data_IF_166696144641
#
_entry.id   IF_166696144641
#
_cell.length_a   1.000
_cell.length_b   1.000
_cell.length_c   1.000
_cell.angle_alpha   90.00
_cell.angle_beta   90.00
_cell.angle_gamma   90.00
#
_symmetry.space_group_name_H-M   'P 1'
#
loop_
_entity.id
_entity.type
_entity.pdbx_description
1 polymer ?
#
# COMPACT_ATOMS: atom_id res chain seq x y z
N UNK A 1 5.29 -15.30 42.50
CA UNK A 1 4.04 -16.10 42.16
C UNK A 1 3.50 -15.46 40.99
N UNK A 2 3.81 -16.35 39.74
CA UNK A 2 3.72 -15.49 38.54
C UNK A 2 2.01 -15.97 38.21
N UNK A 3 1.52 -14.91 37.98
CA UNK A 3 0.33 -14.60 37.41
C UNK A 3 -0.15 -14.92 35.64
N UNK A 4 -0.86 -16.41 35.53
CA UNK A 4 -0.53 -16.73 33.94
C UNK A 4 -2.03 -16.33 33.14
N UNK A 5 -1.95 -14.77 33.06
CA UNK A 5 -3.17 -14.23 32.55
C UNK A 5 -3.64 -15.30 31.14
N UNK A 6 -4.41 -16.14 30.97
CA UNK A 6 -5.10 -16.61 29.64
C UNK A 6 -6.11 -16.24 29.74
N UNK A 7 -5.68 -15.12 28.23
CA UNK A 7 -6.75 -14.33 27.27
C UNK A 7 -7.39 -15.29 26.94
N UNK A 8 -8.76 -15.64 27.13
CA UNK A 8 -9.97 -15.92 26.03
C UNK A 8 -9.90 -15.09 24.34
N UNK A 9 -9.08 -15.67 23.71
CA UNK A 9 -9.56 -15.20 22.72
C UNK A 9 -10.98 -15.06 21.98
N UNK A 10 -11.93 -14.79 21.70
CA UNK A 10 -12.70 -14.37 21.31
C UNK A 10 -12.50 -14.62 19.97
N UNK A 11 -13.56 -15.34 19.03
CA UNK A 11 -13.28 -15.73 17.63
C UNK A 11 -13.69 -14.33 17.23
N UNK A 12 -13.22 -13.94 15.92
CA UNK A 12 -13.32 -12.52 15.44
C UNK A 12 -14.80 -12.74 15.03
N UNK A 13 -16.14 -11.50 15.32
CA UNK A 13 -17.30 -11.56 14.84
C UNK A 13 -17.18 -11.39 13.00
N UNK A 14 -16.34 -10.75 12.36
CA UNK A 14 -16.14 -10.97 10.76
C UNK A 14 -15.76 -12.43 10.21
N UNK A 15 -15.25 -13.20 10.81
CA UNK A 15 -15.08 -14.75 10.58
C UNK A 15 -16.30 -15.47 10.65
N UNK A 16 -17.19 -14.80 11.12
CA UNK A 16 -18.65 -15.92 11.48
C UNK A 16 -19.65 -15.10 9.97
N UNK A 17 -19.27 -13.92 9.36
CA UNK A 17 -20.17 -13.80 8.15
C UNK A 17 -20.34 -15.02 7.79
N UNK A 18 -21.40 -14.91 6.70
CA UNK A 18 -20.91 -16.04 5.69
C UNK A 18 -20.05 -15.46 4.42
N UNK A 19 -19.52 -16.38 3.38
CA UNK A 19 -18.75 -16.03 2.72
C UNK A 19 -18.68 -14.91 1.80
N UNK A 20 -20.31 -15.04 0.91
CA UNK A 20 -20.54 -14.09 0.13
C UNK A 20 -20.93 -12.87 0.82
N UNK A 21 -20.42 -12.05 1.94
CA UNK A 21 -20.76 -11.27 2.96
C UNK A 21 -19.58 -10.65 3.01
N UNK A 22 -18.61 -11.30 3.11
CA UNK A 22 -17.07 -11.26 2.99
C UNK A 22 -16.47 -10.49 2.18
N UNK A 23 -17.02 -11.26 0.93
CA UNK A 23 -16.35 -11.54 -0.69
C UNK A 23 -17.09 -9.64 -0.67
N UNK A 24 -18.27 -9.29 -0.54
CA UNK A 24 -18.67 -8.09 -0.84
C UNK A 24 -17.83 -6.94 0.08
N UNK A 25 -17.32 -7.24 1.34
CA UNK A 25 -16.57 -6.29 1.98
C UNK A 25 -15.33 -5.94 1.29
N UNK A 26 -14.82 -7.03 0.82
CA UNK A 26 -13.59 -7.07 0.20
C UNK A 26 -13.41 -6.47 -1.50
N UNK A 27 -14.60 -6.64 -2.26
CA UNK A 27 -14.83 -5.68 -3.39
C UNK A 27 -14.86 -4.33 -2.74
N UNK A 28 -15.27 -4.10 -1.96
CA UNK A 28 -15.26 -2.18 -1.36
C UNK A 28 -13.97 -1.27 -0.73
N UNK A 29 -13.21 -2.67 -0.81
CA UNK A 29 -11.83 -2.34 0.20
C UNK A 29 -10.79 -2.04 -1.30
N UNK A 30 -9.54 -1.14 -0.90
CA UNK A 30 -8.65 -0.77 -1.75
C UNK A 30 -7.66 -1.79 -2.22
N UNK A 31 -6.39 -2.10 -2.99
CA UNK A 31 -6.06 -2.61 -3.11
C UNK A 31 -4.53 -3.38 -2.10
N UNK A 32 -4.51 -1.81 -1.66
CA UNK A 32 -3.63 -1.60 -0.25
C UNK A 32 -4.39 -2.71 0.81
N UNK A 33 -5.48 -1.93 0.85
CA UNK A 33 -5.87 -2.62 2.69
C UNK A 33 -6.49 -4.25 1.98
N UNK A 34 -6.56 -4.93 0.86
CA UNK A 34 -6.81 -6.31 0.75
C UNK A 34 -5.66 -6.82 0.76
N UNK A 35 -4.37 -6.15 0.37
CA UNK A 35 -3.23 -7.12 0.70
C UNK A 35 -2.89 -7.02 2.38
N UNK A 36 -3.41 -6.03 3.44
CA UNK A 36 -3.17 -5.71 4.75
C UNK A 36 -4.00 -6.99 5.01
N UNK A 37 -5.19 -6.82 4.59
CA UNK A 37 -5.72 -8.26 4.96
C UNK A 37 -5.61 -9.56 4.62
N UNK A 38 -4.40 -10.05 4.05
CA UNK A 38 -4.15 -10.97 3.34
C UNK A 38 -3.15 -11.36 4.24
N UNK A 39 -2.36 -10.53 4.66
CA UNK A 39 -1.56 -10.62 6.18
C UNK A 39 -1.55 -10.82 7.30
N UNK A 40 -3.39 -10.43 7.67
CA UNK A 40 -3.79 -10.53 9.18
C UNK A 40 -4.02 -12.01 9.30
N UNK A 41 -4.52 -13.10 8.44
CA UNK A 41 -5.00 -14.00 8.70
C UNK A 41 -4.63 -15.22 7.86
N UNK A 42 -4.72 -16.64 7.89
CA UNK A 42 -4.45 -17.45 7.08
C UNK A 42 -6.44 -17.43 5.94
N UNK A 43 -7.06 -17.31 6.55
CA UNK A 43 -8.64 -17.87 6.19
C UNK A 43 -9.08 -16.61 5.32
N UNK A 44 -8.73 -15.20 5.89
CA UNK A 44 -8.81 -14.21 4.93
C UNK A 44 -7.53 -14.13 3.44
N UNK A 45 -6.61 -14.34 3.61
CA UNK A 45 -5.59 -15.04 2.87
C UNK A 45 -6.01 -16.02 1.64
N UNK A 46 -6.82 -16.89 2.01
CA UNK A 46 -7.06 -18.20 1.02
C UNK A 46 -8.36 -17.55 0.49
N UNK A 47 -9.25 -16.75 1.04
CA UNK A 47 -10.56 -16.37 0.27
C UNK A 47 -10.11 -15.40 -0.69
N UNK A 48 -9.45 -14.40 -0.26
CA UNK A 48 -9.03 -13.51 -1.27
C UNK A 48 -8.04 -13.96 -2.58
N UNK A 49 -7.17 -14.76 -2.21
CA UNK A 49 -6.40 -15.63 -3.59
C UNK A 49 -6.94 -16.63 -3.99
N UNK A 50 -8.21 -17.06 -3.54
CA UNK A 50 -9.36 -17.90 -4.58
C UNK A 50 -10.09 -17.03 -5.33
N UNK A 51 -10.13 -15.71 -5.25
CA UNK A 51 -11.06 -14.82 -5.94
C UNK A 51 -10.19 -13.87 -6.38
N UNK A 52 -9.44 -14.37 -7.15
CA UNK A 52 -8.72 -12.97 -7.73
C UNK A 52 -9.08 -12.00 -8.55
N UNK A 53 -10.61 -11.79 -9.15
CA UNK A 53 -11.17 -11.19 -9.40
C UNK A 53 -11.63 -9.32 -8.24
N UNK A 54 -11.79 -10.08 -7.16
CA UNK A 54 -11.54 -8.88 -6.03
C UNK A 54 -10.49 -8.10 -6.23
N UNK A 55 -9.49 -8.37 -6.34
CA UNK A 55 -8.15 -7.69 -5.85
C UNK A 55 -7.81 -7.08 -7.20
N UNK A 56 -7.60 -7.87 -8.53
CA UNK A 56 -7.25 -7.53 -9.82
C UNK A 56 -8.31 -6.23 -10.44
N UNK A 57 -10.20 -5.97 -9.42
CA UNK A 57 -10.48 -5.12 -10.08
C UNK A 57 -10.61 -3.93 -9.44
N UNK A 58 -9.95 -4.04 -8.38
CA UNK A 58 -9.52 -2.96 -6.95
C UNK A 58 -9.34 -2.00 -7.45
N UNK A 59 -9.08 -0.37 -6.85
CA UNK A 59 -8.32 0.59 -7.13
C UNK A 59 -6.83 0.55 -6.29
N UNK A 60 -5.98 1.25 -7.31
CA UNK A 60 -4.68 0.44 -6.73
C UNK A 60 -3.77 -0.43 -7.12
N UNK A 61 -4.72 -1.42 -7.57
CA UNK A 61 -4.30 -2.58 -8.19
C UNK A 61 -3.49 -2.09 -9.69
N UNK A 62 -2.28 -3.38 -10.17
CA UNK A 62 -1.60 -3.34 -11.32
C UNK A 62 -1.10 -4.96 -11.37
N UNK A 63 -1.79 -5.18 -12.35
CA UNK A 63 -0.98 -6.93 -12.67
C UNK A 63 0.07 -6.78 -13.06
N UNK A 64 0.96 -5.99 -13.80
CA UNK A 64 1.86 -6.16 -14.20
C UNK A 64 3.16 -5.28 -13.63
N UNK A 65 3.67 -5.51 -12.61
CA UNK A 65 4.21 -4.41 -11.86
C UNK A 65 5.50 -3.85 -12.50
N UNK A 66 5.93 -2.38 -12.60
CA UNK A 66 6.88 -1.92 -12.92
C UNK A 66 8.18 -2.42 -12.89
N UNK A 67 9.02 -2.05 -13.97
CA UNK A 67 9.98 -2.80 -14.47
C UNK A 67 11.24 -2.87 -13.35
N UNK A 68 11.13 -2.26 -12.47
CA UNK A 68 12.68 -1.59 -11.38
C UNK A 68 12.09 -2.39 -10.26
N UNK A 69 11.25 -3.31 -10.19
CA UNK A 69 10.51 -4.46 -9.20
C UNK A 69 11.86 -5.09 -9.51
N UNK A 70 12.96 -5.79 -8.59
CA UNK A 70 13.68 -6.64 -9.02
C UNK A 70 13.05 -8.32 -9.69
N UNK A 71 13.49 -8.80 -10.50
CA UNK A 71 12.66 -9.78 -10.96
C UNK A 71 12.82 -11.25 -10.37
N UNK A 72 11.54 -11.47 -10.04
CA UNK A 72 11.51 -12.94 -9.05
C UNK A 72 10.93 -13.76 -10.16
N UNK A 73 11.63 -14.76 -10.30
CA UNK A 73 10.97 -16.42 -10.89
C UNK A 73 9.81 -16.87 -10.85
N UNK A 74 8.88 -16.50 -8.97
CA UNK A 74 7.73 -16.66 -8.80
C UNK A 74 7.37 -15.64 -8.18
N UNK A 75 6.36 -15.24 -8.91
CA UNK A 75 5.90 -13.80 -7.62
C UNK A 75 4.47 -14.30 -7.09
N UNK A 76 4.31 -14.15 -5.49
CA UNK A 76 3.14 -14.62 -5.48
C UNK A 76 1.89 -13.66 -6.71
N UNK A 77 0.69 -14.21 -6.78
CA UNK A 77 -0.27 -13.81 -7.53
C UNK A 77 -0.68 -12.48 -6.98
N UNK A 78 -0.67 -12.44 -5.58
CA UNK A 78 -1.00 -10.91 -5.34
C UNK A 78 -0.20 -10.37 -3.76
N UNK A 79 0.61 -9.20 -4.31
CA UNK A 79 1.95 -8.94 -3.32
C UNK A 79 1.83 -7.36 -3.49
N UNK A 80 2.58 -6.68 -2.68
CA UNK A 80 3.10 -5.19 -2.47
C UNK A 80 3.36 -4.76 -3.74
N UNK A 81 3.94 -5.41 -4.84
CA UNK A 81 4.71 -5.26 -6.14
C UNK A 81 3.51 -4.85 -7.03
N UNK A 82 2.26 -5.19 -6.62
CA UNK A 82 0.56 -5.30 -7.13
C UNK A 82 0.27 -4.10 -6.91
N UNK A 83 0.89 -3.21 -6.25
CA UNK A 83 0.00 -2.11 -5.37
C UNK A 83 0.73 -0.43 -6.11
N UNK A 84 -0.04 -0.15 -7.28
CA UNK A 84 0.71 0.83 -7.80
C UNK A 84 0.35 2.57 -7.20
N UNK A 85 -0.83 2.72 -6.10
CA UNK A 85 -1.40 3.52 -5.30
C UNK A 85 -2.05 2.82 -4.39
N UNK A 86 -1.73 4.09 -3.37
CA UNK A 86 -2.75 3.89 -1.69
C UNK A 86 -3.61 5.30 -2.13
N UNK A 87 -4.94 4.88 -1.55
CA UNK A 87 -6.46 5.43 -1.84
C UNK A 87 -6.46 6.71 -0.79
N UNK A 88 -5.66 6.78 0.42
CA UNK A 88 -5.74 7.58 1.14
C UNK A 88 -4.99 7.89 2.27
N UNK A 89 -4.53 9.16 2.54
CA UNK A 89 -3.64 9.57 3.02
C UNK A 89 -3.47 8.28 4.88
N UNK A 90 -4.26 8.06 5.20
CA UNK A 90 -3.96 7.07 6.04
C UNK A 90 -3.37 6.07 6.19
N UNK A 91 -3.61 4.66 4.38
CA UNK A 91 -3.36 4.47 3.99
C UNK A 91 -2.04 4.60 3.62
N UNK A 92 -1.12 6.02 2.92
CA UNK A 92 -0.34 6.21 3.01
C UNK A 92 1.08 6.39 4.33
N UNK A 93 0.41 6.66 5.55
CA UNK A 93 1.05 6.67 6.81
C UNK A 93 1.03 5.37 6.78
N UNK A 94 0.10 4.38 6.77
CA UNK A 94 0.45 2.75 7.01
C UNK A 94 1.71 2.30 6.20
N UNK A 95 1.31 2.24 4.62
CA UNK A 95 2.33 1.80 3.99
C UNK A 95 3.63 2.21 4.35
N UNK A 96 4.14 3.68 4.51
CA UNK A 96 5.20 4.37 4.94
C UNK A 96 5.77 3.63 6.46
N UNK A 97 4.76 3.78 7.58
CA UNK A 97 4.81 2.93 8.91
C UNK A 97 5.77 1.10 8.43
N UNK A 98 5.33 0.66 7.65
CA UNK A 98 5.02 -0.95 7.42
C UNK A 98 6.85 -0.59 6.77
N UNK A 99 6.87 -0.34 5.64
CA UNK A 99 8.33 0.25 4.91
C UNK A 99 9.26 0.81 5.91
N UNK A 100 8.94 1.06 7.30
CA UNK A 100 9.76 1.58 8.92
C UNK A 100 10.19 3.13 8.34
N UNK A 101 9.63 3.93 7.38
CA UNK A 101 9.90 5.23 6.71
C UNK A 101 10.93 6.08 8.41
N UNK A 102 9.99 5.89 9.73
CA UNK A 102 9.57 6.73 10.52
C UNK A 102 11.18 6.65 11.27
N UNK A 103 11.75 5.02 10.75
CA UNK A 103 13.00 5.39 11.45
C UNK A 103 14.38 5.84 10.87
N UNK A 104 13.85 6.45 9.89
CA UNK A 104 14.92 6.89 8.74
C UNK A 104 14.47 8.76 9.28
N UNK A 105 13.71 8.90 9.04
CA UNK A 105 13.25 10.43 9.14
C UNK A 105 13.90 10.83 10.25
N UNK A 106 13.85 10.61 11.59
CA UNK A 106 14.46 10.95 12.97
C UNK A 106 15.73 10.86 12.66
N UNK A 107 16.41 9.96 12.33
CA UNK A 107 18.05 10.20 12.31
C UNK A 107 18.65 10.93 11.41
N UNK A 108 17.62 11.95 10.50
CA UNK A 108 18.53 12.19 9.10
C UNK A 108 19.27 10.92 8.67
N UNK A 109 19.10 10.91 7.64
CA UNK A 109 19.46 10.02 6.19
C UNK A 109 21.19 10.33 6.20
N UNK A 110 22.03 10.32 7.27
CA UNK A 110 23.40 10.23 6.48
C UNK A 110 23.13 8.88 5.65
N UNK A 111 23.67 9.02 4.19
CA UNK A 111 24.11 8.35 3.26
C UNK A 111 25.65 7.37 3.73
N UNK A 112 25.17 6.51 4.65
CA UNK A 112 26.26 5.71 5.12
C UNK A 112 25.73 4.11 5.15
N UNK A 113 26.87 3.74 5.55
CA UNK A 113 26.28 1.96 5.08
C UNK A 113 25.23 1.47 5.86
N UNK A 114 24.14 2.37 6.54
CA UNK A 114 23.17 1.97 7.42
C UNK A 114 21.73 2.00 5.93
N UNK A 115 22.45 2.52 5.34
CA UNK A 115 21.50 2.79 3.71
C UNK A 115 21.07 1.38 3.01
N UNK A 116 22.41 0.42 2.76
CA UNK A 116 22.27 -0.80 2.01
C UNK A 116 21.42 -1.53 3.05
N UNK A 117 21.72 -1.73 4.22
CA UNK A 117 21.01 -2.76 5.32
C UNK A 117 19.31 -2.17 5.35
N UNK A 118 18.68 -1.17 5.15
CA UNK A 118 17.46 -0.67 4.76
C UNK A 118 16.73 -0.87 3.41
N UNK A 119 17.83 -0.98 2.52
CA UNK A 119 17.48 -1.46 1.16
C UNK A 119 17.40 -3.30 0.68
N UNK A 120 18.11 -4.05 1.75
CA UNK A 120 17.77 -5.51 1.75
C UNK A 120 16.47 -5.32 2.56
N UNK A 121 15.52 -4.49 3.36
CA UNK A 121 14.56 -4.97 4.13
C UNK A 121 13.06 -4.53 3.29
N UNK A 122 12.90 -3.50 2.99
CA UNK A 122 11.39 -2.73 1.88
C UNK A 122 12.41 -1.57 0.89
N UNK A 123 12.48 -2.13 -0.12
CA UNK A 123 12.47 -0.99 -1.10
C UNK A 123 11.44 0.33 -1.59
N UNK A 124 10.36 0.47 -0.60
CA UNK A 124 9.60 0.89 -1.44
C UNK A 124 8.44 2.17 0.06
N UNK A 125 8.05 2.89 -0.80
CA UNK A 125 7.12 3.67 0.06
C UNK A 125 6.12 4.75 -0.93
N UNK A 126 4.70 4.90 -0.11
CA UNK A 126 4.07 6.09 -0.66
C UNK A 126 4.30 6.68 -0.79
N UNK A 127 3.83 8.06 -1.62
CA UNK A 127 3.58 9.72 -2.14
C UNK A 127 2.70 9.93 -1.11
N UNK A 128 2.67 10.91 -0.97
CA UNK A 128 1.14 11.52 -0.14
C UNK A 128 0.28 12.72 -0.95
N UNK A 129 1.18 12.88 -1.82
CA UNK A 129 0.46 13.89 -2.91
C UNK A 129 -0.11 13.24 -4.10
N UNK A 130 0.75 12.35 -4.89
CA UNK A 130 0.23 11.52 -5.79
C UNK A 130 -0.02 10.24 -5.16
N UNK A 131 0.09 9.77 -4.43
CA UNK A 131 -0.58 8.10 -3.26
C UNK A 131 -0.02 7.28 -3.96
N UNK A 132 1.46 7.61 -4.99
CA UNK A 132 1.74 6.62 -5.66
C UNK A 132 3.08 5.40 -5.11
N UNK A 133 3.11 4.00 -5.02
CA UNK A 133 3.62 3.56 -4.23
C UNK A 133 5.24 3.27 -4.83
N UNK A 134 6.40 3.78 -4.84
CA UNK A 134 7.53 4.00 -5.60
C UNK A 134 8.47 3.29 -4.67
N UNK A 135 9.85 3.23 -5.88
CA UNK A 135 10.77 2.55 -4.92
C UNK A 135 11.73 3.50 -4.35
N UNK A 136 12.05 2.92 -3.48
CA UNK A 136 12.83 3.96 -1.79
C UNK A 136 13.74 4.85 -2.93
N UNK A 137 14.79 4.22 -3.90
CA UNK A 137 15.89 4.83 -4.35
C UNK A 137 15.19 5.97 -5.20
N UNK A 138 14.27 6.31 -5.83
CA UNK A 138 13.33 7.33 -6.09
C UNK A 138 13.23 8.38 -5.15
N UNK A 139 12.57 7.98 -3.91
CA UNK A 139 12.52 9.14 -2.79
C UNK A 139 13.79 9.49 -2.60
N UNK A 140 15.49 8.95 -2.38
CA UNK A 140 16.35 9.01 -1.51
C UNK A 140 16.95 9.75 -2.79
N UNK A 141 17.31 9.87 -4.31
CA UNK A 141 17.25 11.20 -5.42
C UNK A 141 17.23 11.99 -5.03
N UNK A 142 16.15 12.66 -4.55
CA UNK A 142 15.36 13.56 -4.37
C UNK A 142 16.24 14.61 -2.57
N UNK A 143 17.10 15.45 -3.17
CA UNK A 143 18.72 15.91 -1.92
C UNK A 143 17.75 16.33 -0.82
N UNK A 144 16.33 16.59 -0.85
CA UNK A 144 15.26 17.19 0.27
C UNK A 144 14.25 16.39 1.25
N UNK A 145 14.86 14.93 1.39
CA UNK A 145 13.67 13.72 1.99
C UNK A 145 12.40 14.38 2.48
N UNK A 146 12.18 15.47 2.91
CA UNK A 146 11.35 16.20 4.06
C UNK A 146 10.27 17.38 3.43
N UNK A 147 10.91 18.44 2.43
CA UNK A 147 10.13 19.21 2.08
C UNK A 147 10.12 18.94 0.68
N UNK A 148 9.96 17.64 0.02
CA UNK A 148 9.51 17.58 -1.35
C UNK A 148 9.14 16.19 -1.92
N UNK A 149 8.11 15.49 -1.04
CA UNK A 149 6.88 15.06 -1.71
C UNK A 149 6.14 15.90 -2.29
N UNK A 150 6.63 17.24 -3.00
CA UNK A 150 6.44 17.54 -4.17
C UNK A 150 6.59 17.32 -5.72
N UNK A 151 8.16 16.98 -5.19
CA UNK A 151 9.18 16.62 -7.01
C UNK A 151 9.14 15.43 -7.10
N UNK A 152 8.03 14.51 -6.34
CA UNK A 152 7.58 12.99 -7.32
C UNK A 152 7.34 13.50 -8.61
N UNK A 153 8.18 13.23 -9.36
CA UNK A 153 8.21 13.43 -10.83
C UNK A 153 6.91 13.21 -11.61
N UNK A 154 6.01 12.19 -10.91
CA UNK A 154 4.34 11.79 -11.52
C UNK A 154 3.68 13.13 -10.69
N UNK A 155 4.19 13.47 -9.78
CA UNK A 155 3.34 15.26 -8.84
C UNK A 155 3.31 15.55 -9.98
N UNK A 156 4.45 16.06 -10.45
CA UNK A 156 5.08 17.24 -11.66
C UNK A 156 3.66 17.14 -12.42
N UNK A 157 4.14 15.96 -13.28
CA UNK A 157 2.91 15.62 -14.29
C UNK A 157 1.59 16.46 -13.94
N UNK A 158 1.01 15.46 -12.89
CA UNK A 158 -0.06 16.03 -12.32
C UNK A 158 -0.83 17.41 -12.25
N UNK A 159 0.57 18.10 -11.98
CA UNK A 159 0.11 19.37 -11.18
C UNK A 159 -0.04 20.66 -13.05
N UNK A 160 0.30 19.75 -14.14
CA UNK A 160 0.10 20.62 -15.61
C UNK A 160 -1.06 20.19 -16.23
N UNK A 161 -1.60 18.94 -15.81
CA UNK A 161 -2.67 18.34 -16.60
C UNK A 161 -3.70 18.02 -16.49
N UNK A 162 -4.57 18.58 -15.01
CA UNK A 162 -5.61 18.66 -14.57
C UNK A 162 -6.56 20.35 -14.92
N UNK A 163 -7.18 20.33 -15.78
CA UNK A 163 -8.34 21.44 -16.36
C UNK A 163 -9.47 20.41 -15.03
N UNK A 164 -9.75 21.44 -14.02
CA UNK A 164 -10.97 20.96 -13.32
C UNK A 164 -11.89 21.18 -13.96
N UNK A 165 -12.62 19.64 -14.59
CA UNK A 165 -13.47 19.38 -15.03
C UNK A 165 -14.49 19.81 -14.48
N UNK A 166 -15.70 21.25 -15.12
CA UNK A 166 -16.60 21.62 -14.03
C UNK A 166 -17.75 20.15 -13.79
N UNK A 167 -17.91 20.06 -12.57
CA UNK A 167 -19.14 19.08 -11.97
C UNK A 167 -20.61 19.19 -13.42
N UNK A 168 -20.36 17.90 -14.19
CA UNK A 168 -21.75 17.99 -14.70
C UNK A 168 -22.81 17.68 -13.37
N UNK A 169 -23.06 18.64 -12.72
CA UNK A 169 -24.58 19.00 -12.24
C UNK A 169 -25.67 18.73 -12.84
N UNK A 170 -26.37 17.36 -12.85
CA UNK A 170 -27.81 17.62 -12.65
C UNK A 170 -28.77 18.26 -14.22
N UNK A 171 -28.18 17.13 -15.23
CA UNK A 171 -29.21 17.35 -16.67
C UNK A 171 -30.16 16.14 -16.12
N UNK A 172 -31.28 16.42 -15.50
CA UNK A 172 -32.41 15.28 -15.00
C UNK A 172 -33.76 15.86 -16.71
N UNK A 173 -34.12 14.89 -17.01
CA UNK A 173 -34.83 14.61 -18.09
C UNK A 173 -35.91 15.53 -18.06
#
# INVERSE_FOLDING_TARGET
>A
MSHEFTTKTSPSLFLRLPAELRLEVYSQCSAFTLLILTATTRSLRSEIFLHPSIYRQTTGYIQEPEAWWTPRTTLPAFSIRNIKRVTSAEEVQLCNRMAGWKRLAKNGIRINSKIDKLRSRLPYGACPICLGVKDLNMFLTCSYVWRLWRDCADCEKKHVEQPVQPNPMWGGP
#
